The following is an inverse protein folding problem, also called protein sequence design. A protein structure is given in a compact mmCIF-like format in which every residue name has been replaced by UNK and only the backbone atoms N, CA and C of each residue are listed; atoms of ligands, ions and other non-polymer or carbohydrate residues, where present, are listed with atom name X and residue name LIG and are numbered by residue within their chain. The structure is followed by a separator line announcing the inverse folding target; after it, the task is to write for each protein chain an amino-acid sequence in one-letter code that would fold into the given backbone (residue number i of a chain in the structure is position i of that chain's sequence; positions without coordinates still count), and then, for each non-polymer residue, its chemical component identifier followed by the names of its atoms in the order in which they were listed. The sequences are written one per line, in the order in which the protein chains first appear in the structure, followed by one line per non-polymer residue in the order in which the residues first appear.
data_IF_386932987590
#
_entry.id   IF_386932987590
#
_cell.length_a   1.000
_cell.length_b   1.000
_cell.length_c   1.000
_cell.angle_alpha   90.00
_cell.angle_beta   90.00
_cell.angle_gamma   90.00
#
_symmetry.space_group_name_H-M   'P 1'
#
loop_
_entity.id
_entity.type
_entity.pdbx_description
1 polymer ?
#
# COMPACT_ATOMS: atom_id res chain seq x y z
N UNK A 1 -16.52 9.73 42.20
CA UNK A 1 -15.77 8.51 41.78
C UNK A 1 -16.23 8.64 40.75
N UNK A 2 -16.93 9.43 40.23
CA UNK A 2 -17.81 8.86 38.94
C UNK A 2 -16.75 9.65 37.73
N UNK A 3 -16.26 10.91 38.31
CA UNK A 3 -15.25 11.74 37.25
C UNK A 3 -13.71 10.76 36.97
N UNK A 4 -13.61 10.46 38.01
CA UNK A 4 -12.11 9.42 37.50
C UNK A 4 -12.01 8.41 36.39
N UNK A 5 -13.57 7.84 36.70
CA UNK A 5 -13.78 6.75 35.70
C UNK A 5 -13.90 6.97 34.66
N UNK A 6 -14.84 8.16 34.02
CA UNK A 6 -14.12 9.08 32.43
C UNK A 6 -13.37 9.54 32.43
N UNK A 7 -12.07 10.00 32.77
CA UNK A 7 -10.85 10.48 33.08
C UNK A 7 -9.76 9.09 32.96
N UNK A 8 -10.62 7.98 33.29
CA UNK A 8 -9.37 6.80 32.58
C UNK A 8 -10.27 6.17 31.30
N UNK A 9 -11.27 6.11 31.20
CA UNK A 9 -12.06 6.01 29.48
C UNK A 9 -11.29 6.90 28.66
N UNK A 10 -11.36 8.04 28.56
CA UNK A 10 -10.53 8.95 28.12
C UNK A 10 -9.11 9.07 27.74
N UNK A 11 -8.49 8.32 28.74
CA UNK A 11 -7.09 8.01 28.40
C UNK A 11 -6.61 7.01 27.48
N UNK A 12 -7.73 6.15 27.72
CA UNK A 12 -7.46 4.95 26.73
C UNK A 12 -8.34 4.98 25.15
N UNK A 13 -9.45 5.72 25.47
CA UNK A 13 -10.16 6.06 23.95
C UNK A 13 -9.74 6.85 22.79
N UNK A 14 -8.77 8.00 23.40
CA UNK A 14 -7.99 9.09 22.62
C UNK A 14 -6.95 8.07 22.09
N UNK A 15 -5.89 7.25 22.03
CA UNK A 15 -5.02 6.87 21.36
C UNK A 15 -5.06 5.77 20.47
N UNK A 16 -6.16 5.25 20.87
CA UNK A 16 -6.73 4.19 20.07
C UNK A 16 -7.72 4.71 18.90
N UNK A 17 -8.15 6.08 19.10
CA UNK A 17 -8.87 6.62 18.13
C UNK A 17 -7.76 7.83 17.26
N UNK A 18 -6.70 8.22 17.78
CA UNK A 18 -5.68 8.92 17.07
C UNK A 18 -4.90 7.71 15.78
N UNK A 19 -4.20 6.52 16.39
CA UNK A 19 -3.86 5.28 16.10
C UNK A 19 -4.79 4.65 14.88
N UNK A 20 -6.27 4.65 14.81
CA UNK A 20 -7.02 4.11 14.21
C UNK A 20 -6.96 5.45 12.78
N UNK A 21 -7.12 6.28 12.91
CA UNK A 21 -6.96 7.54 12.23
C UNK A 21 -5.85 8.01 11.16
N UNK A 22 -4.62 7.36 11.81
CA UNK A 22 -3.01 7.34 11.31
C UNK A 22 -3.44 6.22 10.32
N UNK A 23 -3.75 4.68 10.55
CA UNK A 23 -3.79 3.56 10.05
C UNK A 23 -4.42 3.82 8.98
N UNK A 24 -6.08 4.96 9.12
CA UNK A 24 -6.64 4.92 8.01
C UNK A 24 -5.58 5.80 6.69
N UNK A 25 -4.90 6.84 7.11
CA UNK A 25 -4.48 8.01 6.29
C UNK A 25 -3.06 7.10 5.61
N UNK A 26 -2.60 6.04 6.14
CA UNK A 26 -1.77 5.44 5.30
C UNK A 26 -2.66 3.88 4.79
N UNK A 27 -3.49 4.09 4.66
CA UNK A 27 -4.03 3.09 3.29
C UNK A 27 -4.95 4.05 1.90
N UNK A 28 -4.57 5.53 2.43
CA UNK A 28 -4.94 6.43 0.72
C UNK A 28 -4.01 5.92 -0.22
N UNK A 29 -4.46 6.36 -1.50
CA UNK A 29 -3.71 6.00 -2.52
C UNK A 29 -3.04 7.32 -2.81
N UNK A 30 -3.37 8.49 -2.49
CA UNK A 30 -2.23 9.31 -2.21
C UNK A 30 -1.34 9.37 -1.73
N UNK A 31 -0.75 8.45 -0.42
CA UNK A 31 0.18 8.27 0.05
C UNK A 31 0.77 7.56 -0.33
N UNK A 32 0.80 6.42 -1.04
CA UNK A 32 1.42 5.97 -2.25
C UNK A 32 2.40 6.43 -3.45
N UNK A 33 1.57 7.28 -3.73
CA UNK A 33 2.23 7.87 -5.00
C UNK A 33 2.89 8.76 -4.61
N UNK A 34 3.31 9.53 -3.49
CA UNK A 34 3.91 9.85 -2.42
C UNK A 34 5.32 9.34 -2.10
N UNK A 35 5.50 8.16 -1.77
CA UNK A 35 6.28 7.62 -1.10
C UNK A 35 6.45 6.15 -1.65
N UNK A 36 5.93 5.81 -2.44
CA UNK A 36 6.36 4.29 -3.32
C UNK A 36 5.75 3.13 -2.43
N UNK A 37 5.95 1.94 -2.78
CA UNK A 37 5.75 0.92 -2.10
C UNK A 37 6.93 -0.31 -1.85
N UNK A 38 7.00 -0.90 -0.66
CA UNK A 38 7.94 -2.24 -1.31
C UNK A 38 7.06 -2.92 -0.83
N UNK A 39 6.79 -4.45 -1.09
CA UNK A 39 6.19 -5.40 -0.65
C UNK A 39 6.65 -6.75 -0.74
N UNK A 40 7.00 -7.65 -0.02
CA UNK A 40 7.47 -8.63 0.09
C UNK A 40 7.22 -9.88 -0.10
N UNK A 41 5.49 -10.01 0.12
CA UNK A 41 4.72 -11.18 -0.33
C UNK A 41 3.78 -10.77 -1.18
N UNK A 42 3.78 -11.63 -2.65
CA UNK A 42 3.08 -11.81 -3.67
C UNK A 42 1.38 -11.58 -2.73
N UNK A 43 1.12 -12.20 -2.03
CA UNK A 43 -0.51 -12.36 -1.02
C UNK A 43 -1.07 -10.78 -0.50
N UNK A 44 0.10 -10.02 -0.92
CA UNK A 44 -0.59 -8.41 -0.14
C UNK A 44 -1.51 -7.86 -1.36
N UNK A 45 -0.83 -8.70 -2.57
CA UNK A 45 -1.75 -7.86 -4.07
C UNK A 45 -2.66 -8.07 -3.47
N UNK A 46 -3.70 -7.31 -4.59
CA UNK A 46 -5.62 -7.20 -4.83
C UNK A 46 -5.80 -8.37 -5.31
N UNK A 47 -4.95 -7.36 -6.53
CA UNK A 47 -4.97 -8.50 -8.03
C UNK A 47 -3.91 -8.45 -8.38
N UNK A 48 -3.64 -9.75 -9.70
CA UNK A 48 -2.57 -9.82 -10.73
C UNK A 48 -2.90 -10.30 -12.04
N UNK A 49 -2.65 -9.80 -13.02
CA UNK A 49 -2.36 -9.87 -14.03
C UNK A 49 -1.97 -10.95 -14.78
N UNK A 50 -1.76 -10.88 -16.25
CA UNK A 50 -0.73 -12.52 -16.52
C UNK A 50 0.16 -12.61 -16.12
N UNK A 51 0.92 -13.77 -16.06
CA UNK A 51 2.32 -14.06 -15.91
C UNK A 51 2.96 -13.45 -17.63
N UNK A 52 3.88 -12.56 -17.03
CA UNK A 52 4.99 -12.64 -18.28
C UNK A 52 6.32 -13.02 -18.29
N UNK A 53 6.26 -14.20 -17.39
CA UNK A 53 7.73 -14.57 -16.84
C UNK A 53 7.87 -14.96 -15.71
N UNK A 54 9.13 -15.41 -15.60
CA UNK A 54 10.01 -15.23 -13.86
C UNK A 54 11.28 -14.78 -13.47
N UNK A 55 11.13 -14.33 -12.37
CA UNK A 55 13.04 -14.19 -12.37
C UNK A 55 12.53 -14.78 -10.67
N UNK A 56 14.34 -15.16 -10.55
CA UNK A 56 14.38 -15.99 -9.42
C UNK A 56 13.14 -16.73 -8.80
N UNK A 57 12.40 -17.48 -9.52
CA UNK A 57 11.56 -18.07 -8.87
C UNK A 57 10.23 -17.37 -8.81
N UNK A 58 10.59 -16.28 -9.05
CA UNK A 58 8.86 -15.26 -8.76
C UNK A 58 8.51 -14.81 -9.81
N UNK A 59 6.72 -15.37 -10.30
CA UNK A 59 6.27 -14.84 -11.23
C UNK A 59 6.47 -13.58 -11.37
N UNK A 60 6.97 -13.22 -12.92
CA UNK A 60 6.34 -11.39 -13.25
C UNK A 60 4.94 -11.54 -13.82
N UNK A 61 4.04 -10.48 -13.38
CA UNK A 61 2.87 -10.14 -13.83
C UNK A 61 3.21 -8.93 -14.44
N UNK A 62 2.17 -9.17 -15.83
CA UNK A 62 2.36 -7.61 -16.59
C UNK A 62 1.78 -6.71 -15.95
N UNK A 63 0.77 -6.69 -15.52
CA UNK A 63 -0.12 -5.83 -14.60
C UNK A 63 -0.35 -6.50 -13.04
N UNK A 64 -0.62 -5.82 -12.10
CA UNK A 64 -1.16 -5.78 -10.72
C UNK A 64 -1.73 -4.92 -10.06
N UNK A 65 -2.89 -5.31 -8.97
CA UNK A 65 -3.25 -4.39 -8.08
C UNK A 65 -2.80 -4.22 -6.33
N UNK A 66 -2.51 -2.81 -5.76
CA UNK A 66 -2.07 -2.61 -4.71
C UNK A 66 -2.10 -1.68 -4.05
N UNK A 67 -3.43 -1.61 -3.21
CA UNK A 67 -3.81 -0.45 -2.07
C UNK A 67 -4.69 0.50 -3.27
N UNK A 68 -5.55 -0.25 -4.11
CA UNK A 68 -6.45 0.37 -4.81
C UNK A 68 -6.02 0.81 -6.22
N UNK A 69 -4.77 1.03 -6.51
CA UNK A 69 -4.03 1.40 -7.52
C UNK A 69 -3.04 -0.17 -8.37
N UNK A 70 -3.36 0.88 -9.95
CA UNK A 70 -3.20 -0.35 -10.57
C UNK A 70 -1.63 -0.08 -10.90
N UNK A 71 -0.62 -0.52 -11.02
CA UNK A 71 0.66 -0.81 -11.68
C UNK A 71 1.10 -1.99 -12.88
N UNK A 72 1.96 -0.91 -13.60
CA UNK A 72 2.66 -2.45 -14.79
C UNK A 72 3.74 -2.50 -14.83
N UNK A 73 4.40 -3.74 -14.92
CA UNK A 73 5.62 -3.98 -14.88
C UNK A 73 6.77 -3.15 -15.70
N UNK A 74 7.63 -2.84 -14.95
CA UNK A 74 8.33 -1.31 -15.45
C UNK A 74 9.71 -2.21 -15.77
N UNK A 75 10.52 -2.80 -15.21
CA UNK A 75 11.71 -4.03 -14.61
C UNK A 75 11.97 -4.11 -13.71
N UNK A 76 13.57 -5.15 -13.60
CA UNK A 76 14.21 -5.83 -12.72
C UNK A 76 14.94 -4.43 -12.03
N UNK A 77 14.47 -4.62 -10.42
CA UNK A 77 15.42 -3.60 -9.99
C UNK A 77 16.62 -4.35 -8.67
N UNK A 78 18.15 -4.67 -8.50
CA UNK A 78 18.59 -5.23 -7.63
C UNK A 78 17.89 -4.51 -6.14
N UNK A 79 18.72 -5.18 -5.63
CA UNK A 79 18.05 -5.42 -3.83
C UNK A 79 18.30 -4.15 -3.26
N UNK A 80 19.31 -3.53 -3.70
CA UNK A 80 20.00 -2.31 -3.11
C UNK A 80 19.18 -1.12 -3.12
N UNK A 81 18.21 -1.28 -4.57
CA UNK A 81 17.46 -0.37 -5.20
C UNK A 81 16.08 -0.06 -4.31
N UNK A 82 15.78 -1.04 -3.70
CA UNK A 82 14.76 -1.06 -2.34
C UNK A 82 13.84 0.04 -1.69
N UNK A 83 15.68 0.58 -1.14
CA UNK A 83 15.44 1.46 -0.51
C UNK A 83 15.38 3.07 -1.22
N UNK A 84 15.47 2.91 -2.58
CA UNK A 84 14.96 3.96 -3.40
C UNK A 84 13.72 4.19 -3.81
N UNK A 85 13.03 3.44 -3.95
CA UNK A 85 11.88 3.28 -4.50
C UNK A 85 11.08 4.64 -4.31
N UNK A 86 10.48 5.52 -5.05
CA UNK A 86 9.51 6.76 -5.51
C UNK A 86 8.39 6.76 -5.62
N UNK A 87 7.87 8.06 -5.35
CA UNK A 87 6.06 7.79 -5.66
C UNK A 87 5.61 7.54 -6.75
N UNK A 88 4.58 6.53 -6.38
CA UNK A 88 4.49 5.87 -7.71
C UNK A 88 4.78 4.27 -8.17
N UNK A 89 5.98 3.96 -7.46
CA UNK A 89 6.92 3.17 -7.77
C UNK A 89 6.27 1.70 -6.61
N UNK A 90 6.39 0.84 -7.01
CA UNK A 90 5.87 -0.50 -5.93
C UNK A 90 7.26 -1.64 -6.40
N UNK A 91 8.14 -2.08 -5.76
CA UNK A 91 8.97 -2.88 -5.50
C UNK A 91 8.21 -4.20 -4.89
N UNK A 92 8.32 -5.33 -5.64
CA UNK A 92 8.51 -6.84 -5.13
C UNK A 92 9.59 -7.26 -4.80
N UNK A 93 9.69 -8.57 -3.55
CA UNK A 93 10.72 -8.70 -3.67
C UNK A 93 10.51 -10.60 -4.81
N UNK A 94 11.59 -10.90 -5.83
CA UNK A 94 12.83 -10.41 -5.21
C UNK A 94 13.70 -9.11 -6.25
N UNK A 95 13.25 -8.49 -6.50
CA UNK A 95 13.63 -7.05 -7.59
C UNK A 95 12.83 -7.17 -8.35
N UNK A 96 11.44 -7.24 -8.51
CA UNK A 96 10.79 -6.67 -9.58
C UNK A 96 9.76 -5.25 -9.26
N UNK A 97 10.94 -4.24 -10.26
CA UNK A 97 9.92 -2.92 -10.62
C UNK A 97 8.77 -2.92 -11.06
N UNK A 98 7.75 -2.49 -10.25
CA UNK A 98 6.32 -1.90 -11.13
C UNK A 98 6.19 -0.46 -10.62
N UNK A 99 5.65 0.34 -11.91
CA UNK A 99 5.59 1.82 -11.77
C UNK A 99 3.45 1.78 -12.16
N UNK A 100 3.20 2.83 -11.45
CA UNK A 100 1.65 3.34 -11.05
C UNK A 100 1.61 3.90 -12.88
N UNK A 101 0.51 2.72 -13.45
CA UNK A 101 -0.31 3.61 -14.68
C UNK A 101 -0.47 4.43 -15.51
N UNK A 102 -1.61 5.23 -13.91
CA UNK A 102 -1.95 6.58 -13.77
C UNK A 102 -2.13 6.87 -12.81
N UNK A 103 -2.03 8.06 -12.27
CA UNK A 103 -2.69 8.54 -10.73
C UNK A 103 -3.44 8.60 -10.49
N UNK A 104 -4.86 8.44 -11.43
CA UNK A 104 -6.38 8.54 -12.17
C UNK A 104 -6.40 7.04 -12.09
N UNK A 105 -5.55 5.87 -11.55
CA UNK A 105 -6.23 4.80 -11.80
C UNK A 105 -6.27 4.18 -10.56
N UNK A 106 -5.94 4.80 -9.37
CA UNK A 106 -6.14 4.61 -8.29
C UNK A 106 -7.63 4.68 -7.51
N UNK A 107 -8.30 3.62 -7.44
CA UNK A 107 -9.42 3.49 -7.31
C UNK A 107 -9.91 3.36 -6.06
N UNK A 108 -10.39 4.68 -4.97
CA UNK A 108 -10.96 4.80 -3.75
C UNK A 108 -11.59 3.42 -3.19
N UNK A 109 -11.58 2.27 -2.48
CA UNK A 109 -12.09 1.58 -2.24
C UNK A 109 -13.51 1.99 -1.55
N UNK A 110 -14.64 1.46 -1.54
CA UNK A 110 -15.97 1.90 -1.24
C UNK A 110 -16.01 2.06 0.02
N UNK A 111 -15.63 1.54 0.98
CA UNK A 111 -15.40 1.73 2.22
C UNK A 111 -14.99 2.91 2.87
N UNK A 112 -14.20 3.67 2.45
CA UNK A 112 -14.04 5.12 2.39
C UNK A 112 -14.72 5.82 2.12
N UNK A 113 -15.84 5.90 1.29
CA UNK A 113 -16.73 6.96 0.91
C UNK A 113 -17.94 7.02 1.99
N UNK A 114 -17.83 6.17 3.09
CA UNK A 114 -18.99 6.38 4.52
C UNK A 114 -18.07 7.39 5.74
N UNK A 115 -17.09 8.10 5.31
CA UNK A 115 -16.76 9.16 6.32
C UNK A 115 -16.34 10.40 5.92
N UNK A 116 -16.69 11.08 4.93
CA UNK A 116 -16.89 12.20 4.33
C UNK A 116 -17.94 13.22 4.61
#
# INVERSE_FOLDING_TARGET
MESLLFLILLVFWIPVWAVRRELAFRHSPAYWRRFGAVVLAPSALQARGDSIGTYMGAPIFRDLRFHGCDYDFERIAPADERDLVEGGELFLEPGLLYRMRSERSCVVPASERQFG
#
